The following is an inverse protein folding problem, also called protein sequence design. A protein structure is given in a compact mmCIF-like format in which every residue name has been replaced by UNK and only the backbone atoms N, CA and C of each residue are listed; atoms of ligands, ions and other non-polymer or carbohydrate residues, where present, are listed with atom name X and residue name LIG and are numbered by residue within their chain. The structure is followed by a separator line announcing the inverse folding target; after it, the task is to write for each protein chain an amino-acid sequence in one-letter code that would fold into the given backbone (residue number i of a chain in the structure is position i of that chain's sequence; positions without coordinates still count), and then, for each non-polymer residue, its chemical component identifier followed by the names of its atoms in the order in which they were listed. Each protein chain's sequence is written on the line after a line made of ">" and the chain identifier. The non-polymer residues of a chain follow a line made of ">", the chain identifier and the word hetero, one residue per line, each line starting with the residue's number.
data_IF_158098925353
#
_entry.id   IF_158098925353
#
_cell.length_a   1.000
_cell.length_b   1.000
_cell.length_c   1.000
_cell.angle_alpha   90.00
_cell.angle_beta   90.00
_cell.angle_gamma   90.00
#
_symmetry.space_group_name_H-M   'P 1'
#
loop_
_entity.id
_entity.type
_entity.pdbx_description
1 polymer ?
#
# COMPACT_ATOMS: atom_id res chain seq x y z
N UNK A 1 -19.31 7.77 -6.56
CA UNK A 1 -18.22 7.16 -5.93
C UNK A 1 -18.39 5.81 -4.61
N UNK A 2 -17.68 4.88 -5.32
CA UNK A 2 -18.22 3.72 -4.16
C UNK A 2 -17.40 3.48 -3.07
N UNK A 3 -18.47 3.84 -2.28
CA UNK A 3 -17.55 3.60 -0.50
C UNK A 3 -17.76 2.45 -0.43
N UNK A 4 -15.71 1.59 -0.84
CA UNK A 4 -15.71 0.20 -0.70
C UNK A 4 -14.48 0.18 -0.35
N UNK A 5 -14.24 0.86 0.15
CA UNK A 5 -12.51 1.07 1.33
C UNK A 5 -13.65 1.01 3.07
N UNK A 6 -12.82 0.47 3.53
CA UNK A 6 -13.32 0.11 5.25
C UNK A 6 -12.31 0.91 5.61
N UNK A 7 -12.60 1.50 6.97
CA UNK A 7 -11.58 2.31 8.04
C UNK A 7 -10.06 1.77 8.12
N UNK A 8 -10.23 0.52 8.22
CA UNK A 8 -8.80 -0.07 8.33
C UNK A 8 -8.00 -0.06 6.95
N UNK A 9 -8.56 0.05 5.96
CA UNK A 9 -7.32 0.32 5.12
C UNK A 9 -7.30 1.98 4.43
N UNK A 10 -8.14 2.86 4.89
CA UNK A 10 -7.62 4.21 4.77
C UNK A 10 -6.60 4.45 5.67
N UNK A 11 -6.88 3.97 6.48
CA UNK A 11 -5.68 4.20 8.14
C UNK A 11 -4.26 3.04 7.44
N UNK A 12 -4.26 2.87 6.98
CA UNK A 12 -2.83 1.84 6.04
C UNK A 12 -2.06 3.11 5.11
N UNK A 13 -3.16 3.36 4.18
CA UNK A 13 -3.04 4.53 3.01
C UNK A 13 -2.33 5.63 3.73
N UNK A 14 -3.20 6.12 5.04
CA UNK A 14 -2.38 7.64 5.67
C UNK A 14 -0.86 7.19 6.02
N UNK A 15 -1.24 5.84 6.61
CA UNK A 15 0.43 5.87 7.12
C UNK A 15 1.20 5.60 6.65
N UNK A 16 1.28 4.88 5.58
CA UNK A 16 2.69 4.80 4.43
C UNK A 16 2.70 5.74 3.89
N UNK A 17 1.48 6.91 3.58
CA UNK A 17 1.91 8.66 2.91
C UNK A 17 2.45 9.05 4.08
N UNK A 18 2.25 8.98 5.26
CA UNK A 18 3.18 9.90 6.31
C UNK A 18 4.96 9.28 6.18
N UNK A 19 5.01 7.90 5.80
CA UNK A 19 6.20 7.67 5.77
C UNK A 19 6.88 7.82 4.60
N UNK A 20 5.87 8.24 3.68
CA UNK A 20 7.03 9.01 2.57
C UNK A 20 7.05 7.96 1.24
N UNK A 21 5.69 7.53 1.14
CA UNK A 21 5.10 7.07 -0.01
C UNK A 21 4.74 8.05 -0.70
N UNK A 22 5.15 8.29 -2.29
CA UNK A 22 4.31 8.89 -3.26
C UNK A 22 2.73 8.67 -3.38
N UNK A 23 2.49 7.58 -3.25
CA UNK A 23 1.32 7.27 -3.76
C UNK A 23 0.81 6.19 -3.21
N UNK A 24 -0.25 5.81 -2.87
CA UNK A 24 -0.81 4.30 -2.43
C UNK A 24 -2.29 4.07 -2.47
N UNK A 25 -2.79 3.27 -3.53
CA UNK A 25 -4.02 2.99 -3.87
C UNK A 25 -4.86 1.58 -3.25
N UNK A 26 -5.96 1.29 -3.11
CA UNK A 26 -6.64 -0.19 -2.95
C UNK A 26 -6.05 -0.79 -4.34
N UNK A 27 -5.94 -1.77 -4.71
CA UNK A 27 -5.81 -2.93 -5.76
C UNK A 27 -7.12 -3.87 -5.45
N UNK A 28 -8.06 -4.37 -6.69
CA UNK A 28 -8.70 -5.10 -6.88
C UNK A 28 -10.23 -4.76 -6.96
N UNK A 29 -11.35 -5.71 -7.29
CA UNK A 29 -12.86 -5.06 -7.61
C UNK A 29 -13.45 -4.40 -6.32
N UNK A 30 -12.68 -4.16 -5.35
CA UNK A 30 -13.09 -3.59 -4.06
C UNK A 30 -13.22 -3.85 -2.63
N UNK A 31 -12.82 -5.33 -3.33
CA UNK A 31 -13.15 -6.07 -1.81
C UNK A 31 -11.91 -6.46 -1.27
N UNK A 32 -11.08 -4.88 -1.03
CA UNK A 32 -10.58 -4.97 0.35
C UNK A 32 -8.81 -6.20 0.56
N UNK A 33 -8.54 -6.44 -0.81
CA UNK A 33 -7.34 -7.65 -0.59
C UNK A 33 -5.55 -7.08 -0.33
N UNK A 34 -5.85 -5.95 -1.30
CA UNK A 34 -4.17 -5.11 -1.61
C UNK A 34 -4.38 -3.88 -1.55
N UNK A 35 -2.73 -3.40 -1.10
CA UNK A 35 -2.70 -2.05 -1.01
C UNK A 35 -1.75 -2.22 -2.03
N UNK A 36 -1.49 -0.44 -3.04
CA UNK A 36 -0.27 -0.69 -3.96
C UNK A 36 0.19 0.63 -3.35
N UNK A 37 1.71 0.66 -3.19
CA UNK A 37 2.42 1.53 -2.63
C UNK A 37 3.59 1.80 -3.61
N UNK A 38 3.68 3.10 -4.03
CA UNK A 38 4.84 3.49 -4.99
C UNK A 38 5.52 4.31 -3.53
N UNK A 39 6.91 4.20 -3.85
CA UNK A 39 7.66 4.69 -2.94
C UNK A 39 9.32 4.65 -3.67
N UNK A 40 9.91 5.76 -3.32
CA UNK A 40 11.50 5.83 -3.48
C UNK A 40 12.24 4.81 -2.41
N UNK A 41 13.28 3.56 -3.28
CA UNK A 41 14.51 3.00 -2.49
C UNK A 41 14.44 3.38 -0.80
N UNK A 42 14.61 4.79 -0.64
CA UNK A 42 15.32 5.04 0.42
C UNK A 42 14.08 5.36 1.86
N UNK A 43 12.65 4.99 1.54
CA UNK A 43 11.97 5.16 2.55
C UNK A 43 10.94 3.75 2.37
N UNK A 44 11.21 2.62 1.87
CA UNK A 44 11.12 1.57 1.96
C UNK A 44 10.47 0.50 3.07
N UNK A 45 11.96 0.75 3.91
CA UNK A 45 12.01 -0.22 5.30
C UNK A 45 10.94 0.75 6.05
N UNK A 46 10.65 2.27 6.17
CA UNK A 46 10.25 2.91 6.67
C UNK A 46 8.35 2.98 6.45
N UNK A 47 8.17 2.63 5.47
CA UNK A 47 6.69 2.45 4.59
C UNK A 47 6.16 0.79 5.20
N UNK A 48 7.06 -0.10 4.91
CA UNK A 48 7.15 -1.06 5.29
C UNK A 48 6.22 -1.31 7.16
N UNK A 49 7.13 -0.71 8.08
CA UNK A 49 7.15 -0.48 9.35
C UNK A 49 5.76 0.07 9.52
N UNK A 50 5.37 1.23 8.75
CA UNK A 50 4.29 1.87 8.93
C UNK A 50 2.79 0.58 8.74
N UNK A 51 2.66 0.14 7.55
CA UNK A 51 1.66 -0.83 6.74
C UNK A 51 1.70 -1.36 7.85
N UNK A 52 2.86 -2.55 8.46
CA UNK A 52 2.05 -3.32 9.39
C UNK A 52 2.00 -2.72 10.55
N UNK A 53 2.40 -1.76 11.23
CA UNK A 53 1.64 -1.28 12.65
C UNK A 53 0.94 -0.39 12.21
N UNK A 54 -0.06 0.12 11.08
CA UNK A 54 -1.09 0.19 10.71
C UNK A 54 -2.25 -1.04 10.73
N UNK A 55 -1.81 -2.10 10.27
CA UNK A 55 -2.72 -3.48 10.53
C UNK A 55 -3.04 -3.99 9.09
N UNK A 56 -1.45 -3.85 8.41
CA UNK A 56 -1.36 -4.90 7.12
C UNK A 56 -0.49 -5.84 7.98
N UNK A 57 -1.20 -7.02 6.92
CA UNK A 57 -0.44 -8.96 7.45
C UNK A 57 0.93 -8.93 7.24
N UNK A 58 1.12 -8.43 5.55
CA UNK A 58 2.21 -8.71 4.74
C UNK A 58 2.63 -7.72 4.57
N UNK A 59 3.43 -7.51 3.75
CA UNK A 59 4.17 -6.46 3.00
C UNK A 59 5.50 -7.37 1.79
N UNK A 60 5.34 -6.76 0.56
CA UNK A 60 5.98 -7.68 -0.27
C UNK A 60 6.90 -6.24 -1.25
N UNK A 61 8.00 -6.40 -1.52
CA UNK A 61 8.41 -5.23 -2.66
C UNK A 61 9.08 -5.85 -3.68
N UNK A 62 8.37 -5.18 -4.34
CA UNK A 62 8.30 -5.68 -6.08
C UNK A 62 9.05 -4.36 -6.81
N UNK A 63 9.15 -4.64 -7.71
CA UNK A 63 9.62 -3.83 -8.93
C UNK A 63 8.84 -3.93 -9.98
N UNK A 64 8.46 -2.97 -10.84
CA UNK A 64 8.10 -2.97 -12.31
C UNK A 64 8.73 -4.40 -12.78
N UNK A 65 8.18 -5.04 -13.94
CA UNK A 65 8.96 -5.95 -14.56
C UNK A 65 8.14 -6.42 -16.09
N UNK A 66 8.49 -6.99 -16.93
CA UNK A 66 8.25 -7.39 -18.11
C UNK A 66 7.23 -8.41 -17.89
N UNK A 67 6.17 -8.04 -18.43
CA UNK A 67 5.23 -8.85 -18.79
C UNK A 67 5.08 -10.55 -19.71
N UNK A 68 4.97 -11.53 -19.50
CA UNK A 68 5.01 -12.40 -20.62
C UNK A 68 5.15 -12.10 -21.91
N UNK A 69 5.84 -12.09 -23.05
CA UNK A 69 5.93 -12.36 -24.09
C UNK A 69 5.07 -13.17 -24.84
#
# INVERSE_FOLDING_TARGET
>A
LYEVSIPEIEKIIDRVLEAGASAAKISGAGLGGCIIVLSEERYIEKIEKAALDAGASRVWHVKADKGVC
#
